data_IF_831877333255
#
_entry.id   IF_831877333255
#
_cell.length_a   1.000
_cell.length_b   1.000
_cell.length_c   1.000
_cell.angle_alpha   90.00
_cell.angle_beta   90.00
_cell.angle_gamma   90.00
#
_symmetry.space_group_name_H-M   'P 1'
#
loop_
_entity.id
_entity.type
_entity.pdbx_description
1 polymer ?
#
# COMPACT_ATOMS: atom_id res chain seq x y z
N UNK A 1 17.83 -17.26 -21.74
CA UNK A 1 16.55 -18.40 -21.41
C UNK A 1 15.64 -17.88 -22.39
N UNK A 2 15.43 -19.19 -22.97
CA UNK A 2 14.20 -19.52 -24.26
C UNK A 2 13.12 -19.09 -23.60
N UNK A 3 12.88 -19.03 -22.44
CA UNK A 3 11.40 -18.81 -21.62
C UNK A 3 11.36 -17.26 -21.64
N UNK A 4 12.19 -16.82 -21.17
CA UNK A 4 12.12 -15.40 -21.11
C UNK A 4 11.78 -14.61 -22.66
N UNK A 5 12.77 -15.23 -23.42
CA UNK A 5 12.72 -14.91 -24.94
C UNK A 5 11.33 -15.14 -25.51
N UNK A 6 9.96 -16.39 -25.11
CA UNK A 6 8.66 -16.43 -25.52
C UNK A 6 8.03 -15.26 -24.47
N UNK A 7 8.21 -15.05 -23.63
CA UNK A 7 7.43 -14.18 -22.81
C UNK A 7 7.43 -12.72 -23.41
N UNK A 8 8.83 -11.91 -24.21
CA UNK A 8 8.88 -10.85 -24.56
C UNK A 8 8.16 -10.75 -26.05
N UNK A 9 8.02 -12.64 -26.73
CA UNK A 9 7.31 -12.57 -27.70
C UNK A 9 5.90 -12.66 -27.63
N UNK A 10 5.09 -12.60 -26.97
CA UNK A 10 3.61 -12.17 -26.62
C UNK A 10 3.07 -11.17 -26.86
N UNK A 11 2.07 -11.23 -27.68
CA UNK A 11 1.25 -10.05 -28.32
C UNK A 11 0.59 -8.99 -27.38
N UNK A 12 0.64 -9.42 -26.02
CA UNK A 12 -0.01 -8.58 -25.29
C UNK A 12 1.22 -7.61 -24.73
N UNK A 13 2.35 -8.31 -24.80
CA UNK A 13 3.38 -7.42 -23.49
C UNK A 13 3.75 -5.72 -24.88
N UNK A 14 4.30 -4.89 -24.33
CA UNK A 14 4.29 -3.48 -24.53
C UNK A 14 6.03 -3.60 -24.74
N UNK A 15 6.55 -3.79 -23.63
CA UNK A 15 8.04 -3.84 -23.35
C UNK A 15 8.08 -4.26 -21.92
N UNK A 16 9.43 -5.18 -22.50
CA UNK A 16 10.00 -6.12 -21.44
C UNK A 16 11.77 -5.45 -21.13
N UNK A 17 11.78 -5.44 -19.60
CA UNK A 17 13.21 -4.56 -19.29
C UNK A 17 13.91 -5.77 -18.49
N UNK A 18 15.06 -5.93 -18.22
CA UNK A 18 15.61 -6.89 -17.78
C UNK A 18 16.09 -6.09 -16.47
N UNK A 19 15.82 -6.52 -15.22
CA UNK A 19 16.94 -6.03 -14.04
C UNK A 19 17.30 -6.97 -13.41
N UNK A 20 18.64 -6.54 -13.22
CA UNK A 20 19.06 -6.73 -12.03
C UNK A 20 19.43 -5.79 -10.66
N UNK A 21 19.23 -6.43 -9.38
CA UNK A 21 19.01 -5.84 -8.50
C UNK A 21 19.89 -6.33 -7.10
N UNK A 22 20.85 -5.88 -6.75
CA UNK A 22 21.35 -5.99 -5.68
C UNK A 22 22.45 -4.97 -4.83
N UNK A 23 22.42 -5.13 -3.15
CA UNK A 23 23.05 -4.04 -2.25
C UNK A 23 24.56 -3.83 -2.75
N UNK A 24 24.86 -2.81 -2.74
CA UNK A 24 26.70 -2.42 -2.79
C UNK A 24 26.64 -1.35 -1.74
N UNK A 25 27.90 -1.27 -1.08
CA UNK A 25 28.12 0.17 0.06
C UNK A 25 28.50 1.45 -1.35
N UNK A 26 27.99 2.29 -1.41
CA UNK A 26 27.86 3.77 -2.13
C UNK A 26 28.78 4.98 -0.88
N UNK A 27 30.07 5.06 -2.16
CA UNK A 27 30.90 5.68 -1.48
C UNK A 27 31.00 7.32 -2.54
N UNK A 28 30.45 8.49 -1.34
CA UNK A 28 30.93 9.74 -2.39
C UNK A 28 31.50 10.51 -1.30
N UNK A 29 32.95 11.07 -1.90
CA UNK A 29 33.81 11.72 -0.68
C UNK A 29 34.36 11.08 0.54
N UNK A 30 33.18 11.57 1.51
CA UNK A 30 33.24 11.13 2.86
C UNK A 30 32.30 10.68 3.20
N UNK A 31 31.13 10.63 2.61
CA UNK A 31 29.55 9.94 3.18
C UNK A 31 29.89 8.59 2.08
N UNK A 32 29.46 7.50 3.29
CA UNK A 32 28.78 6.30 2.81
C UNK A 32 27.04 5.87 2.99
N UNK A 33 27.14 5.12 2.28
CA UNK A 33 25.28 4.43 2.53
C UNK A 33 25.47 2.83 1.83
N UNK A 34 25.26 2.06 2.43
CA UNK A 34 24.19 0.85 1.86
C UNK A 34 22.91 1.22 1.03
N UNK A 35 23.02 0.79 -0.49
CA UNK A 35 22.18 1.19 -2.02
C UNK A 35 21.84 -0.02 -2.50
N UNK A 36 20.66 -0.02 -2.52
CA UNK A 36 19.77 -1.16 -3.71
C UNK A 36 20.39 -0.76 -5.09
N UNK A 37 21.72 -1.59 -5.64
CA UNK A 37 21.93 -0.78 -6.99
C UNK A 37 20.89 -1.65 -8.19
N UNK A 38 20.14 -0.92 -9.03
CA UNK A 38 19.24 -1.83 -9.91
C UNK A 38 19.79 -1.14 -11.33
N UNK A 39 19.93 -2.45 -11.79
CA UNK A 39 20.69 -2.30 -13.29
C UNK A 39 20.13 -2.70 -13.73
N UNK A 40 19.01 -1.54 -15.12
CA UNK A 40 17.85 -1.55 -16.19
C UNK A 40 18.69 -1.43 -17.15
N UNK A 41 17.92 -1.86 -18.32
CA UNK A 41 18.25 -1.22 -19.85
C UNK A 41 17.51 -0.05 -20.31
N UNK A 42 17.81 0.21 -21.47
CA UNK A 42 17.40 1.74 -21.80
C UNK A 42 15.72 1.85 -22.28
N UNK A 43 15.56 0.55 -22.78
CA UNK A 43 13.98 0.55 -23.06
C UNK A 43 13.39 0.84 -21.38
N UNK A 44 13.89 0.74 -20.43
CA UNK A 44 13.49 1.37 -18.75
C UNK A 44 12.55 2.55 -18.76
N UNK A 45 12.40 3.38 -19.71
CA UNK A 45 12.09 4.80 -19.82
C UNK A 45 10.57 4.72 -20.46
N UNK A 46 10.67 3.24 -21.23
CA UNK A 46 9.52 2.97 -22.39
C UNK A 46 8.55 2.21 -21.22
N UNK A 47 9.23 1.37 -20.32
CA UNK A 47 8.05 0.51 -19.17
C UNK A 47 8.01 1.66 -18.56
N UNK A 48 8.05 2.45 -17.74
CA UNK A 48 8.19 3.27 -16.88
C UNK A 48 8.12 5.19 -17.29
N UNK A 49 6.80 6.12 -16.63
CA UNK A 49 7.53 7.52 -16.94
C UNK A 49 8.09 8.22 -16.05
N UNK A 50 9.50 7.44 -16.09
CA UNK A 50 10.32 8.14 -15.40
C UNK A 50 10.89 9.47 -15.40
N UNK A 51 10.84 9.64 -16.92
CA UNK A 51 11.00 11.30 -16.96
C UNK A 51 10.35 12.05 -16.52
N UNK A 52 8.98 11.87 -15.76
CA UNK A 52 7.91 12.54 -15.28
C UNK A 52 8.66 13.29 -13.85
N UNK A 53 9.50 11.90 -13.15
CA UNK A 53 10.47 12.09 -11.85
C UNK A 53 11.61 12.37 -11.85
N UNK A 54 12.20 13.05 -12.74
CA UNK A 54 13.65 13.36 -12.97
C UNK A 54 13.67 14.68 -12.35
N UNK A 55 15.01 15.21 -11.77
CA UNK A 55 14.90 16.60 -11.48
C UNK A 55 16.67 16.88 -11.59
N UNK A 56 17.02 17.79 -12.27
CA UNK A 56 18.14 18.64 -12.64
C UNK A 56 18.30 19.15 -13.98
N UNK A 57 19.06 19.54 -14.83
CA UNK A 57 19.34 19.47 -16.21
C UNK A 57 19.51 18.47 -17.37
N UNK A 58 20.08 17.45 -16.98
CA UNK A 58 20.17 16.31 -17.65
C UNK A 58 19.31 15.57 -18.25
N UNK A 59 19.49 14.62 -18.87
CA UNK A 59 18.32 13.32 -19.08
C UNK A 59 18.59 11.85 -19.03
N UNK A 60 17.73 11.01 -18.63
CA UNK A 60 17.82 9.60 -18.62
C UNK A 60 18.95 8.78 -19.22
N UNK A 61 20.17 8.84 -19.07
CA UNK A 61 21.16 8.44 -19.74
C UNK A 61 22.09 7.42 -18.87
N UNK A 62 22.10 6.01 -19.00
CA UNK A 62 22.78 4.72 -18.30
C UNK A 62 23.70 4.73 -19.14
N UNK A 63 24.22 4.78 -20.38
CA UNK A 63 25.72 4.85 -20.39
C UNK A 63 25.95 5.28 -21.81
N UNK A 64 27.11 6.26 -21.90
CA UNK A 64 27.52 6.51 -22.98
C UNK A 64 28.91 6.16 -23.67
N UNK A 65 29.16 5.50 -24.84
CA UNK A 65 30.99 4.89 -25.04
C UNK A 65 30.75 4.26 -23.63
N UNK A 66 31.97 4.44 -22.88
CA UNK A 66 32.58 4.00 -21.99
C UNK A 66 32.27 3.96 -20.74
N UNK A 67 31.59 5.12 -20.07
CA UNK A 67 31.01 6.01 -19.22
C UNK A 67 29.46 5.50 -18.89
N UNK A 68 29.58 4.99 -17.47
CA UNK A 68 28.43 4.68 -17.17
C UNK A 68 27.43 5.45 -16.07
N UNK A 69 26.39 5.62 -15.99
CA UNK A 69 26.09 6.99 -15.52
C UNK A 69 25.24 6.04 -14.23
N UNK A 70 25.17 7.13 -12.93
CA UNK A 70 24.09 6.97 -12.18
C UNK A 70 23.30 7.69 -11.85
N UNK A 71 22.07 7.32 -11.47
CA UNK A 71 20.45 7.96 -11.43
C UNK A 71 20.35 7.89 -10.12
N UNK A 72 20.60 8.40 -8.76
CA UNK A 72 20.77 8.69 -7.23
C UNK A 72 18.99 8.65 -7.07
N UNK A 73 18.37 8.25 -6.03
CA UNK A 73 17.25 8.69 -5.72
C UNK A 73 17.57 10.13 -4.86
N UNK A 74 16.98 11.24 -4.90
CA UNK A 74 16.89 12.59 -4.58
C UNK A 74 17.49 12.58 -2.69
N UNK A 75 16.87 11.73 -1.75
CA UNK A 75 17.04 11.58 -0.53
C UNK A 75 19.00 11.06 -0.79
N UNK A 76 19.09 9.58 -1.59
CA UNK A 76 20.86 9.20 -1.50
C UNK A 76 21.58 10.22 -1.74
N UNK A 77 20.78 11.10 -3.12
CA UNK A 77 22.18 11.94 -3.10
C UNK A 77 22.11 13.15 -1.84
N UNK A 78 21.51 13.30 -1.06
CA UNK A 78 21.45 14.43 -0.10
C UNK A 78 22.39 13.99 1.24
N UNK A 79 21.73 12.55 1.08
CA UNK A 79 22.79 12.12 2.07
C UNK A 79 24.09 11.23 2.20
N UNK A 80 24.15 11.49 0.41
CA UNK A 80 25.86 11.43 0.16
C UNK A 80 26.11 12.88 0.23
N UNK A 81 25.74 13.77 -0.02
CA UNK A 81 26.55 15.43 -0.10
C UNK A 81 26.25 15.59 -1.54
N UNK A 82 25.50 14.86 -2.27
CA UNK A 82 25.98 15.13 -4.22
C UNK A 82 24.66 15.72 -4.63
N UNK A 83 24.49 16.61 -5.48
CA UNK A 83 23.85 17.77 -5.87
C UNK A 83 23.25 16.90 -7.05
N UNK A 84 22.45 17.19 -7.85
CA UNK A 84 21.91 15.96 -9.20
C UNK A 84 22.75 16.02 -9.87
N UNK A 85 23.71 17.23 -10.37
CA UNK A 85 25.10 17.23 -11.28
C UNK A 85 26.42 16.99 -10.40
N UNK A 86 26.86 16.09 -9.66
CA UNK A 86 27.79 15.86 -8.86
C UNK A 86 28.89 15.87 -9.14
N UNK A 87 29.99 16.17 -9.42
CA UNK A 87 31.25 16.09 -10.15
C UNK A 87 32.08 15.26 -9.05
N UNK A 88 32.81 14.13 -10.06
CA UNK A 88 33.59 12.95 -9.43
C UNK A 88 33.00 11.68 -9.78
N UNK A 89 33.28 10.63 -9.17
CA UNK A 89 32.98 9.47 -9.11
C UNK A 89 32.04 8.81 -7.81
N UNK A 90 30.74 8.41 -8.19
CA UNK A 90 30.42 7.37 -7.15
C UNK A 90 31.06 6.45 -7.46
N UNK A 91 31.69 5.94 -6.27
CA UNK A 91 32.40 4.31 -5.66
C UNK A 91 31.16 3.73 -5.18
N UNK A 92 31.30 2.44 -6.13
CA UNK A 92 30.14 1.11 -5.19
C UNK A 92 31.43 -0.04 -5.24
N UNK A 93 31.23 -0.63 -4.17
CA UNK A 93 31.61 -1.84 -3.77
C UNK A 93 30.83 -2.77 -2.79
N UNK A 94 31.24 -3.87 -3.95
CA UNK A 94 29.73 -4.87 -4.01
C UNK A 94 30.48 -5.94 -3.59
N UNK A 95 30.42 -6.45 -2.46
CA UNK A 95 30.77 -8.55 -2.11
C UNK A 95 30.86 -9.19 -3.32
N UNK A 96 32.35 -9.90 -3.10
CA UNK A 96 32.68 -11.11 -4.36
C UNK A 96 31.52 -11.98 -4.09
N UNK A 97 31.12 -12.80 -5.15
CA UNK A 97 30.66 -13.64 -4.64
C UNK A 97 30.61 -15.16 -4.70
N UNK A 98 31.94 -14.71 -6.04
CA UNK A 98 32.80 -16.36 -6.14
C UNK A 98 34.19 -16.13 -5.79
N UNK A 99 34.55 -17.36 -4.89
CA UNK A 99 36.00 -16.97 -4.13
C UNK A 99 36.00 -17.65 -2.65
N UNK A 100 36.92 -18.29 -2.03
CA UNK A 100 36.61 -18.53 -0.46
C UNK A 100 37.59 -17.16 -0.22
N UNK A 101 37.40 -16.58 0.53
CA UNK A 101 38.08 -15.97 1.55
C UNK A 101 39.05 -16.61 2.58
N UNK A 102 40.18 -16.64 2.09
CA UNK A 102 40.99 -17.06 2.63
C UNK A 102 41.74 -16.29 3.84
N UNK A 103 42.16 -16.87 5.03
CA UNK A 103 42.43 -16.50 6.45
C UNK A 103 42.91 -15.23 6.17
N UNK A 104 43.85 -14.94 5.41
CA UNK A 104 45.24 -14.29 4.82
C UNK A 104 44.62 -12.97 3.75
N UNK A 105 43.69 -13.19 3.25
CA UNK A 105 43.27 -12.03 1.95
C UNK A 105 43.37 -10.96 2.75
N UNK A 106 43.81 -9.82 1.87
CA UNK A 106 43.42 -8.56 2.37
C UNK A 106 41.97 -8.24 2.24
N UNK A 107 41.29 -7.27 3.49
CA UNK A 107 39.90 -7.14 3.14
C UNK A 107 39.39 -6.88 2.11
N UNK A 108 40.25 -5.77 0.97
CA UNK A 108 40.22 -5.41 0.03
C UNK A 108 39.50 -5.77 -1.35
N UNK A 109 40.28 -7.24 -1.09
CA UNK A 109 40.12 -8.53 -2.01
C UNK A 109 38.73 -9.10 -2.28
N UNK A 110 37.85 -8.31 -0.73
CA UNK A 110 36.51 -8.91 -0.82
C UNK A 110 35.37 -8.43 -1.58
N UNK A 111 36.25 -7.45 -2.26
CA UNK A 111 35.08 -6.33 -2.73
C UNK A 111 35.47 -6.34 -4.24
N UNK A 112 33.92 -6.11 -4.98
CA UNK A 112 34.77 -6.06 -5.97
C UNK A 112 33.90 -3.98 -5.72
N UNK A 113 35.21 -3.15 -6.67
CA UNK A 113 34.74 -1.85 -6.38
C UNK A 113 34.58 -1.15 -8.29
N UNK A 114 33.72 -0.81 -8.46
CA UNK A 114 33.54 0.24 -9.90
C UNK A 114 32.49 1.54 -9.52
N UNK A 115 33.25 2.46 -10.81
CA UNK A 115 32.49 3.48 -10.38
C UNK A 115 31.45 4.55 -11.57
N UNK A 116 30.45 4.94 -11.17
CA UNK A 116 29.67 5.86 -11.74
C UNK A 116 30.05 7.38 -11.67
N UNK A 117 29.42 7.80 -12.89
CA UNK A 117 29.35 9.21 -13.07
C UNK A 117 27.60 9.89 -12.94
N UNK A 118 27.62 11.42 -12.80
CA UNK A 118 26.27 12.18 -13.09
C UNK A 118 25.79 11.81 -14.26
N UNK A 119 24.76 12.00 -14.45
CA UNK A 119 23.97 12.28 -15.92
C UNK A 119 23.52 13.61 -15.81
N UNK A 120 23.38 14.22 -14.83
CA UNK A 120 23.01 15.82 -14.25
C UNK A 120 21.15 15.45 -13.41
N UNK A 121 21.18 13.91 -13.43
CA UNK A 121 19.65 13.89 -13.03
C UNK A 121 19.49 13.10 -11.80
N UNK A 122 18.98 13.38 -10.86
CA UNK A 122 18.26 12.69 -9.84
C UNK A 122 16.60 12.37 -10.13
N UNK A 123 16.46 11.15 -9.01
CA UNK A 123 14.51 11.07 -9.37
C UNK A 123 14.34 11.33 -8.00
N UNK A 124 13.53 11.60 -8.32
CA UNK A 124 12.21 11.76 -6.99
C UNK A 124 10.70 11.04 -6.93
N UNK A 125 10.56 9.93 -6.34
CA UNK A 125 9.07 8.78 -6.18
C UNK A 125 7.90 10.11 -5.10
N UNK A 126 9.02 10.06 -3.75
CA UNK A 126 8.62 10.96 -2.85
C UNK A 126 8.22 9.56 -1.82
N UNK A 127 8.75 8.19 -1.96
CA UNK A 127 8.79 7.38 -1.07
C UNK A 127 10.20 7.25 -0.50
N UNK A 128 10.38 7.70 0.91
CA UNK A 128 11.94 6.88 1.50
C UNK A 128 12.46 5.91 1.03
N UNK A 129 12.03 4.93 0.71
CA UNK A 129 12.33 3.58 0.39
C UNK A 129 12.93 3.48 -0.84
N UNK A 130 12.28 4.42 -1.85
CA UNK A 130 12.99 4.33 -2.77
C UNK A 130 14.08 5.44 -3.54
N UNK A 131 13.42 6.85 -2.81
CA UNK A 131 14.56 8.49 -2.77
C UNK A 131 15.77 7.98 -1.74
N UNK A 132 15.60 7.46 -1.33
CA UNK A 132 16.56 7.44 0.11
C UNK A 132 17.63 5.78 -0.30
N UNK A 133 17.21 4.76 -0.43
CA UNK A 133 18.29 3.28 -1.15
C UNK A 133 18.50 2.95 -2.05
N UNK A 134 18.05 3.34 -3.02
CA UNK A 134 18.05 3.19 -4.42
C UNK A 134 18.78 3.87 -5.34
N UNK A 135 19.85 2.78 -6.03
CA UNK A 135 20.68 3.98 -6.86
C UNK A 135 20.20 2.99 -8.71
N UNK A 136 19.64 3.67 -9.74
CA UNK A 136 19.71 3.38 -11.18
C UNK A 136 21.07 3.58 -11.92
N UNK A 137 21.23 2.29 -12.87
CA UNK A 137 22.29 2.21 -13.76
C UNK A 137 22.05 1.46 -14.61
N UNK A 138 23.35 1.12 -15.45
CA UNK A 138 23.13 0.23 -16.94
C UNK A 138 22.99 -1.16 -16.22
N UNK A 139 22.30 -2.07 -16.66
CA UNK A 139 22.08 -3.55 -16.43
C UNK A 139 23.69 -3.94 -16.79
N UNK A 140 24.46 -3.38 -17.86
CA UNK A 140 25.36 -4.18 -18.07
C UNK A 140 26.44 -3.78 -16.85
N UNK A 141 26.77 -2.63 -16.56
CA UNK A 141 27.40 -2.36 -15.39
C UNK A 141 26.98 -2.91 -14.08
N UNK A 142 25.53 -3.12 -13.53
CA UNK A 142 25.18 -4.21 -12.35
C UNK A 142 25.56 -5.77 -12.39
N UNK A 143 25.68 -5.80 -13.93
CA UNK A 143 26.12 -7.59 -14.06
C UNK A 143 27.60 -7.34 -13.75
N UNK A 144 28.11 -6.40 -13.89
CA UNK A 144 30.01 -6.63 -14.24
C UNK A 144 30.44 -6.57 -12.71
N UNK A 145 29.94 -5.07 -12.04
CA UNK A 145 29.65 -5.05 -10.53
C UNK A 145 29.40 -6.52 -9.50
N UNK A 146 28.64 -7.20 -9.88
CA UNK A 146 27.99 -8.17 -8.76
C UNK A 146 28.22 -9.60 -9.59
N UNK A 147 29.04 -9.60 -10.62
CA UNK A 147 29.31 -10.67 -10.79
C UNK A 147 28.80 -11.69 -11.89
N UNK A 148 27.36 -10.74 -12.17
CA UNK A 148 25.89 -12.18 -12.30
C UNK A 148 25.69 -11.78 -14.40
N UNK A 149 26.92 -12.05 -14.99
CA UNK A 149 26.85 -12.56 -16.71
C UNK A 149 25.92 -13.01 -16.61
N UNK A 150 25.01 -12.81 -17.61
CA UNK A 150 23.86 -13.93 -18.15
C UNK A 150 22.39 -14.13 -17.38
N UNK A 151 22.99 -13.27 -15.96
CA UNK A 151 21.43 -13.52 -14.98
C UNK A 151 20.90 -12.14 -15.15
N UNK A 152 19.96 -12.41 -14.22
CA UNK A 152 18.82 -11.12 -13.84
C UNK A 152 18.42 -11.74 -12.46
N UNK A 153 17.86 -10.87 -11.81
CA UNK A 153 17.01 -10.74 -11.01
C UNK A 153 15.30 -10.61 -10.94
N UNK A 154 14.83 -10.02 -11.87
CA UNK A 154 13.72 -9.91 -12.73
C UNK A 154 13.56 -9.59 -14.12
N UNK A 155 12.46 -10.12 -14.44
CA UNK A 155 12.18 -9.18 -15.94
C UNK A 155 11.11 -8.66 -15.58
N UNK A 156 10.72 -7.11 -15.91
CA UNK A 156 9.98 -6.52 -15.52
C UNK A 156 8.99 -6.07 -16.60
N UNK A 157 8.26 -6.08 -16.77
CA UNK A 157 6.81 -6.16 -18.18
C UNK A 157 6.08 -5.08 -18.22
N UNK A 158 5.78 -4.23 -19.30
CA UNK A 158 4.53 -3.83 -19.30
C UNK A 158 3.69 -4.66 -19.95
N UNK A 159 2.21 -3.84 -20.15
CA UNK A 159 1.19 -4.92 -20.73
C UNK A 159 1.13 -3.68 -21.88
N UNK A 160 0.26 -4.34 -22.82
CA UNK A 160 -0.46 -3.10 -23.99
C UNK A 160 -1.76 -2.21 -23.42
N UNK A 161 -2.13 -0.83 -23.60
CA UNK A 161 -3.41 -0.79 -22.72
C UNK A 161 -4.69 -1.81 -23.57
N UNK A 162 -5.32 -1.70 -22.65
CA UNK A 162 -6.80 -2.57 -22.88
C UNK A 162 -6.78 -4.17 -22.73
N UNK A 163 -5.36 -4.78 -21.93
CA UNK A 163 -5.14 -6.12 -22.15
C UNK A 163 -5.93 -6.56 -20.55
N UNK A 164 -6.10 -7.87 -20.96
CA UNK A 164 -6.78 -8.08 -19.88
C UNK A 164 -5.96 -8.61 -18.81
N UNK A 165 -5.35 -8.35 -17.64
CA UNK A 165 -3.98 -8.41 -16.66
C UNK A 165 -4.36 -10.48 -16.45
N UNK A 166 -5.19 -10.59 -16.00
CA UNK A 166 -5.31 -12.00 -15.41
C UNK A 166 -5.38 -12.97 -16.52
N UNK A 167 -5.78 -13.01 -17.92
CA UNK A 167 -5.73 -13.90 -18.68
C UNK A 167 -4.00 -14.06 -19.45
N UNK A 168 -3.74 -12.67 -19.43
CA UNK A 168 -1.99 -12.58 -19.56
C UNK A 168 -1.09 -13.38 -18.71
N UNK A 169 -1.38 -12.74 -17.74
CA UNK A 169 -0.84 -13.52 -16.50
C UNK A 169 -0.85 -15.04 -16.21
N UNK A 170 -2.26 -15.73 -16.62
CA UNK A 170 -2.57 -16.65 -16.47
C UNK A 170 -1.70 -17.86 -17.60
N UNK A 171 -0.89 -17.06 -19.02
CA UNK A 171 -0.24 -17.09 -19.99
C UNK A 171 0.90 -17.45 -19.72
N UNK A 172 1.34 -16.52 -18.99
CA UNK A 172 2.59 -16.31 -18.38
C UNK A 172 3.40 -17.16 -17.66
N UNK A 173 2.21 -17.79 -16.66
CA UNK A 173 2.48 -18.66 -15.35
C UNK A 173 1.77 -19.99 -15.93
N UNK A 174 1.62 -20.15 -17.02
CA UNK A 174 1.79 -21.75 -17.97
C UNK A 174 2.63 -21.67 -19.02
N UNK A 175 3.54 -20.71 -19.51
CA UNK A 175 5.06 -20.60 -20.36
C UNK A 175 6.11 -20.89 -18.63
N UNK A 176 6.46 -20.37 -17.91
CA UNK A 176 6.94 -19.94 -17.15
C UNK A 176 7.04 -21.30 -16.20
N UNK A 177 6.05 -22.26 -15.64
CA UNK A 177 5.71 -23.30 -14.96
C UNK A 177 6.19 -22.99 -13.35
N UNK A 178 7.13 -24.09 -12.93
CA UNK A 178 7.23 -23.56 -11.74
C UNK A 178 8.29 -22.93 -11.16
N UNK A 179 9.36 -22.44 -12.44
CA UNK A 179 10.74 -22.04 -12.15
C UNK A 179 11.06 -20.62 -11.81
N UNK A 180 9.73 -19.38 -12.47
CA UNK A 180 9.65 -18.41 -11.48
C UNK A 180 8.20 -18.35 -11.69
N UNK A 181 8.36 -16.80 -10.61
CA UNK A 181 6.95 -16.30 -10.15
C UNK A 181 6.93 -15.48 -11.11
N UNK A 182 5.37 -15.67 -11.53
CA UNK A 182 4.92 -14.22 -12.42
C UNK A 182 3.93 -13.60 -11.13
N UNK A 183 4.29 -11.57 -11.05
CA UNK A 183 3.85 -11.39 -9.98
C UNK A 183 3.23 -10.08 -10.27
N UNK A 184 2.16 -9.74 -10.27
CA UNK A 184 1.42 -8.60 -10.93
C UNK A 184 1.99 -7.52 -9.53
N UNK A 185 1.76 -5.55 -9.74
CA UNK A 185 1.40 -5.06 -9.08
C UNK A 185 1.84 -4.85 -7.87
N UNK A 186 0.34 -5.46 -7.34
CA UNK A 186 -0.16 -5.83 -6.30
C UNK A 186 0.14 -7.05 -5.28
N UNK A 187 1.04 -7.63 -5.92
CA UNK A 187 1.60 -9.41 -5.61
C UNK A 187 2.81 -8.82 -4.98
N UNK A 188 3.65 -7.76 -6.18
CA UNK A 188 5.03 -7.46 -5.46
C UNK A 188 4.81 -6.77 -3.79
N UNK A 189 3.73 -6.13 -3.82
CA UNK A 189 3.52 -5.40 -2.61
C UNK A 189 2.68 -5.99 -1.51
N UNK A 190 2.76 -7.40 -1.45
CA UNK A 190 1.80 -7.91 -0.98
C UNK A 190 1.76 -7.60 0.50
N UNK A 191 2.75 -7.82 0.82
CA UNK A 191 3.05 -7.42 2.88
C UNK A 191 2.51 -6.23 3.10
N UNK A 192 2.14 -4.78 2.12
CA UNK A 192 2.05 -4.03 2.47
C UNK A 192 0.74 -3.83 2.38
N UNK A 193 0.19 -4.42 1.21
CA UNK A 193 -1.55 -5.06 1.56
C UNK A 193 -1.88 -5.78 2.12
N UNK A 194 -1.68 -6.65 2.97
CA UNK A 194 -1.83 -7.96 3.92
C UNK A 194 -1.64 -6.79 5.17
N UNK A 195 -1.16 -5.86 5.95
CA UNK A 195 -0.51 -4.93 6.58
C UNK A 195 -2.01 -4.34 6.62
N UNK A 196 -2.32 -3.69 5.37
CA UNK A 196 -3.17 -2.46 5.27
C UNK A 196 -5.07 -3.65 5.70
N UNK A 197 -5.24 -4.73 5.25
CA UNK A 197 -5.82 -5.77 5.03
C UNK A 197 -6.09 -5.93 7.02
N UNK A 198 -4.99 -6.81 7.34
CA UNK A 198 -5.14 -6.46 9.16
C UNK A 198 -5.38 -5.49 9.57
N UNK A 199 -5.30 -4.06 9.21
CA UNK A 199 -5.33 -3.11 10.14
C UNK A 199 -6.55 -2.95 9.54
N UNK A 200 -7.48 -2.90 8.70
CA UNK A 200 -8.93 -2.97 8.27
C UNK A 200 -9.77 -3.52 8.98
N UNK A 201 -9.43 -4.81 9.35
CA UNK A 201 -9.73 -5.95 10.19
C UNK A 201 -10.13 -6.06 11.51
N UNK A 202 -8.58 -5.01 11.70
CA UNK A 202 -8.97 -4.53 13.30
C UNK A 202 -9.69 -3.48 13.49
N UNK A 203 -10.10 -2.48 13.03
CA UNK A 203 -10.80 -1.54 12.75
C UNK A 203 -11.93 -1.77 13.00
N UNK A 204 -12.77 -2.53 12.21
CA UNK A 204 -13.83 -3.09 11.98
C UNK A 204 -13.90 -4.62 13.51
N UNK A 205 -13.16 -4.93 14.25
CA UNK A 205 -13.07 -5.35 15.75
C UNK A 205 -13.44 -4.17 16.78
N UNK A 206 -12.72 -3.31 16.32
CA UNK A 206 -12.90 -1.95 17.63
C UNK A 206 -13.96 -1.54 17.83
N UNK A 207 -14.68 -1.31 16.42
CA UNK A 207 -15.21 -0.05 16.17
C UNK A 207 -16.80 -1.26 16.31
N UNK A 208 -16.21 -2.31 16.47
CA UNK A 208 -17.90 -3.23 16.64
C UNK A 208 -17.76 -3.55 18.47
N UNK A 209 -16.88 -3.94 18.90
CA UNK A 209 -16.13 -3.30 20.31
C UNK A 209 -17.35 -2.38 21.07
N UNK A 210 -16.78 -0.95 20.33
CA UNK A 210 -17.63 0.54 20.68
C UNK A 210 -18.65 0.59 20.62
N UNK A 211 -19.27 -0.78 19.31
CA UNK A 211 -20.72 -0.45 18.88
C UNK A 211 -21.71 -1.42 20.44
N UNK A 212 -20.89 -1.95 20.50
CA UNK A 212 -21.31 -3.01 21.69
C UNK A 212 -21.55 -2.34 23.14
N UNK A 213 -20.34 -1.96 23.26
CA UNK A 213 -20.62 -0.59 24.57
C UNK A 213 -21.71 0.06 24.25
N UNK A 214 -21.88 0.70 23.03
CA UNK A 214 -23.33 1.98 23.12
C UNK A 214 -24.47 1.00 22.91
N UNK A 215 -24.36 -0.22 22.46
CA UNK A 215 -26.09 -0.73 22.92
C UNK A 215 -26.43 -0.79 24.67
N UNK A 216 -25.67 -0.99 25.22
CA UNK A 216 -26.20 -0.94 26.52
C UNK A 216 -26.54 0.01 26.77
N UNK A 217 -26.31 1.28 26.13
CA UNK A 217 -27.19 2.38 26.36
C UNK A 217 -27.96 2.55 25.88
N UNK A 218 -28.59 1.79 24.98
CA UNK A 218 -29.77 1.42 24.01
C UNK A 218 -30.88 0.38 25.30
N UNK A 219 -30.26 -0.52 25.47
CA UNK A 219 -30.61 -0.92 26.61
C UNK A 219 -31.06 -0.36 27.71
N UNK A 220 -30.26 0.12 28.37
CA UNK A 220 -30.86 1.15 29.17
C UNK A 220 -31.65 2.17 28.99
N UNK A 221 -31.64 2.82 28.15
CA UNK A 221 -32.73 4.32 27.53
C UNK A 221 -34.12 3.13 27.55
N UNK A 222 -34.17 1.75 26.26
CA UNK A 222 -35.40 1.51 26.51
C UNK A 222 -35.98 0.77 27.51
N UNK A 223 -35.45 0.19 28.62
CA UNK A 223 -35.79 -0.22 29.65
C UNK A 223 -36.39 0.71 30.50
N UNK A 224 -35.83 1.83 31.06
CA UNK A 224 -36.64 3.04 31.67
C UNK A 224 -37.49 3.29 31.02
N UNK A 225 -37.53 3.82 29.39
CA UNK A 225 -38.86 4.18 29.03
C UNK A 225 -40.00 3.14 28.77
N UNK A 226 -39.89 1.42 28.75
CA UNK A 226 -40.83 1.05 29.10
C UNK A 226 -41.31 0.85 30.59
N UNK A 227 -40.35 1.16 31.58
CA UNK A 227 -40.68 1.76 32.71
C UNK A 227 -42.13 2.84 32.89
N UNK A 228 -41.45 3.92 32.68
CA UNK A 228 -42.30 4.98 32.25
C UNK A 228 -43.78 5.40 31.44
N UNK A 229 -43.31 4.17 30.73
CA UNK A 229 -44.51 4.06 29.86
C UNK A 229 -45.45 2.88 30.54
N UNK A 230 -45.24 2.18 31.48
CA UNK A 230 -45.87 1.13 31.93
C UNK A 230 -47.61 1.68 31.82
N UNK A 231 -47.91 2.57 32.27
CA UNK A 231 -49.25 2.58 32.33
C UNK A 231 -50.32 3.00 31.08
N UNK A 232 -49.60 3.43 30.45
CA UNK A 232 -50.08 3.65 29.02
C UNK A 232 -50.07 2.27 28.52
N UNK A 233 -49.11 1.18 28.41
CA UNK A 233 -49.34 0.01 28.31
C UNK A 233 -50.56 -1.01 28.85
N UNK A 234 -50.67 -0.68 30.60
CA UNK A 234 -51.76 -1.22 30.77
C UNK A 234 -53.06 -0.48 30.47
N UNK A 235 -53.04 0.16 30.13
CA UNK A 235 -54.22 1.24 29.14
C UNK A 235 -54.33 0.46 27.87
N UNK A 236 -53.39 0.28 27.29
CA UNK A 236 -53.75 -0.30 26.05
C UNK A 236 -54.27 -1.94 26.13
N UNK A 237 -53.57 -2.68 27.38
CA UNK A 237 -54.47 -4.02 27.73
C UNK A 237 -55.98 -4.31 27.86
N UNK A 238 -55.89 -2.86 28.35
CA UNK A 238 -57.41 -3.27 29.00
C UNK A 238 -58.38 -2.79 27.70
N UNK A 239 -57.59 -2.29 26.51
CA UNK A 239 -58.59 -2.11 25.46
C UNK A 239 -58.68 -2.80 24.78
N UNK A 240 -57.70 -3.73 24.89
CA UNK A 240 -57.59 -5.25 24.28
C UNK A 240 -56.42 -6.19 23.60
N UNK A 241 -55.08 -5.27 23.83
CA UNK A 241 -54.07 -5.03 22.81
C UNK A 241 -53.15 -6.59 23.57
N UNK A 242 -52.84 -7.93 22.68
CA UNK A 242 -52.29 -8.58 23.41
C UNK A 242 -50.71 -8.04 23.51
N UNK A 243 -50.10 -9.06 24.77
CA UNK A 243 -48.79 -8.27 25.42
C UNK A 243 -47.65 -8.60 24.44
N UNK A 244 -48.01 -9.61 23.10
CA UNK A 244 -47.19 -9.68 21.81
C UNK A 244 -47.25 -7.80 21.13
N UNK A 245 -48.38 -7.13 20.78
CA UNK A 245 -48.52 -6.07 20.30
C UNK A 245 -48.10 -4.82 21.13
N UNK A 246 -47.62 -5.17 22.49
CA UNK A 246 -47.13 -4.05 23.15
C UNK A 246 -45.92 -4.32 23.02
N UNK A 247 -45.22 -5.65 22.98
CA UNK A 247 -43.76 -6.11 22.77
C UNK A 247 -43.30 -5.25 21.18
N UNK A 248 -44.15 -5.66 20.58
CA UNK A 248 -44.17 -5.10 18.79
C UNK A 248 -43.79 -3.32 18.83
N UNK A 249 -44.59 -2.43 19.57
CA UNK A 249 -44.67 -1.30 19.85
C UNK A 249 -42.87 -0.94 20.38
N UNK A 250 -42.70 -1.49 21.60
CA UNK A 250 -41.06 -1.07 21.78
C UNK A 250 -39.95 -1.47 21.28
N UNK A 251 -40.14 -2.97 20.48
CA UNK A 251 -39.43 -3.35 19.24
C UNK A 251 -39.25 -2.43 18.08
N UNK A 252 -40.24 -1.65 18.10
CA UNK A 252 -40.17 -0.64 16.58
C UNK A 252 -39.74 0.35 17.36
N UNK A 253 -39.88 1.09 18.15
CA UNK A 253 -39.35 2.08 18.77
C UNK A 253 -37.77 1.85 18.55
N UNK A 254 -37.03 1.12 19.53
CA UNK A 254 -35.74 0.54 19.37
C UNK A 254 -34.80 0.19 17.88
N UNK A 255 -35.88 -0.14 17.09
CA UNK A 255 -35.03 -0.09 15.75
C UNK A 255 -35.46 1.26 15.07
N UNK A 256 -36.22 2.00 15.36
CA UNK A 256 -36.39 3.54 14.81
C UNK A 256 -35.26 4.13 15.41
N UNK A 257 -34.96 4.18 16.37
CA UNK A 257 -33.47 5.04 17.10
C UNK A 257 -32.31 4.55 16.43
N UNK A 258 -32.47 3.31 16.53
CA UNK A 258 -31.23 2.40 15.85
C UNK A 258 -30.73 2.89 14.06
N UNK A 259 -31.86 3.09 13.75
CA UNK A 259 -32.06 3.15 12.47
C UNK A 259 -31.97 4.72 11.65
N UNK A 260 -32.43 5.88 12.95
CA UNK A 260 -32.02 6.72 12.45
C UNK A 260 -30.43 7.48 12.88
N UNK A 261 -30.20 6.43 14.01
CA UNK A 261 -28.65 6.62 14.62
C UNK A 261 -27.58 6.48 13.53
N UNK A 262 -28.22 5.60 12.95
CA UNK A 262 -27.00 4.65 11.97
C UNK A 262 -27.39 5.73 10.60
N UNK A 263 -28.33 6.26 10.28
CA UNK A 263 -28.35 7.59 8.87
C UNK A 263 -27.43 8.58 9.35
N UNK A 264 -27.83 9.12 10.07
CA UNK A 264 -27.10 10.01 10.75
C UNK A 264 -25.28 9.96 11.15
N UNK A 265 -25.04 9.04 11.74
CA UNK A 265 -23.69 8.51 11.93
C UNK A 265 -22.85 8.44 10.53
N UNK A 266 -23.65 7.90 9.53
CA UNK A 266 -23.43 7.60 8.12
C UNK A 266 -23.05 8.74 7.14
N UNK A 267 -24.04 10.10 7.37
CA UNK A 267 -24.00 11.24 6.81
C UNK A 267 -22.57 11.79 7.63
N UNK A 268 -22.81 12.41 9.07
CA UNK A 268 -21.64 12.69 9.75
C UNK A 268 -20.25 12.11 8.99
N UNK A 269 -20.17 11.15 8.94
CA UNK A 269 -18.98 10.29 8.48
C UNK A 269 -18.47 10.40 6.96
N UNK A 270 -19.68 10.68 5.89
CA UNK A 270 -19.41 10.82 4.98
C UNK A 270 -18.80 12.53 4.69
N UNK A 271 -19.75 13.17 5.02
CA UNK A 271 -19.81 14.45 5.38
C UNK A 271 -18.02 14.82 6.06
N UNK A 272 -17.48 14.45 7.02
CA UNK A 272 -16.15 14.81 7.56
C UNK A 272 -15.17 13.88 6.53
N UNK A 273 -15.41 12.91 6.00
CA UNK A 273 -14.46 12.45 4.65
C UNK A 273 -14.40 13.20 3.18
N UNK A 274 -15.76 13.76 2.97
CA UNK A 274 -15.66 14.83 2.00
C UNK A 274 -14.72 15.98 2.58
N UNK A 275 -15.26 16.40 4.06
CA UNK A 275 -14.58 17.35 4.04
C UNK A 275 -12.56 17.29 4.23
N UNK A 276 -12.33 16.12 4.70
CA UNK A 276 -10.58 15.89 4.20
C UNK A 276 -10.42 15.76 3.02
N UNK A 277 -11.17 15.47 2.09
CA UNK A 277 -10.94 15.49 0.22
C UNK A 277 -10.75 16.59 0.04
N UNK A 278 -11.34 17.74 1.00
CA UNK A 278 -11.74 18.85 0.13
C UNK A 278 -10.58 19.67 0.84
N UNK A 279 -10.97 19.84 1.62
CA UNK A 279 -9.49 20.90 2.71
C UNK A 279 -8.03 20.19 3.50
N UNK A 280 -8.46 18.56 3.28
CA UNK A 280 -6.92 18.15 3.88
C UNK A 280 -6.95 18.31 5.28
N UNK A 281 -7.21 18.50 6.27
CA UNK A 281 -7.12 18.79 7.71
C UNK A 281 -6.24 17.91 8.21
N UNK A 282 -5.84 16.82 8.26
CA UNK A 282 -5.32 15.52 8.43
C UNK A 282 -4.15 15.35 7.63
N UNK A 283 -3.20 15.93 8.04
CA UNK A 283 -2.04 15.56 6.90
C UNK A 283 -0.76 14.43 7.65
N UNK A 284 -0.03 13.47 6.35
CA UNK A 284 0.63 12.86 6.52
C UNK A 284 2.20 13.51 7.48
N UNK A 285 2.16 13.36 8.17
CA UNK A 285 3.52 13.68 9.42
C UNK A 285 4.28 14.70 8.51
N UNK A 286 4.44 15.54 9.54
CA UNK A 286 5.72 16.96 9.22
C UNK A 286 7.16 16.48 8.56
N UNK A 287 7.52 15.46 8.05
CA UNK A 287 8.62 15.17 7.35
C UNK A 287 8.24 15.52 5.82
N UNK A 288 8.59 16.76 5.61
CA UNK A 288 8.91 17.20 4.50
C UNK A 288 9.24 16.50 3.27
N UNK A 289 8.68 16.08 2.54
CA UNK A 289 8.94 15.14 1.13
C UNK A 289 9.35 13.48 1.66
N UNK A 290 8.35 13.18 2.57
CA UNK A 290 8.22 11.96 2.49
C UNK A 290 6.61 11.06 1.81
N UNK A 291 5.82 11.55 1.54
CA UNK A 291 4.96 11.38 0.43
C UNK A 291 4.18 12.45 -0.36
N UNK A 292 3.96 11.64 -1.69
CA UNK A 292 3.69 12.80 -2.87
C UNK A 292 2.78 13.27 -2.50
N UNK A 293 1.67 12.66 -1.44
CA UNK A 293 0.29 13.98 -1.03
C UNK A 293 0.50 13.68 0.57
N UNK A 294 0.50 15.59 0.52
CA UNK A 294 0.71 16.59 1.90
C UNK A 294 -0.48 15.92 2.81
N UNK A 295 -1.88 15.65 2.18
CA UNK A 295 -3.09 15.04 2.89
C UNK A 295 -3.35 13.92 3.14
N UNK A 296 -3.83 13.50 4.08
CA UNK A 296 -3.82 12.27 4.02
C UNK A 296 -4.80 11.23 3.03
N UNK A 297 -4.91 10.56 2.33
CA UNK A 297 -5.84 10.47 1.38
C UNK A 297 -7.03 9.58 1.98
N UNK A 298 -8.40 9.82 1.60
CA UNK A 298 -9.26 9.40 1.86
C UNK A 298 -10.38 8.68 0.84
N UNK A 299 -10.05 7.54 1.01
CA UNK A 299 -11.52 7.03 -0.10
C UNK A 299 -12.46 6.38 0.55
N UNK A 300 -14.03 6.66 -0.22
CA UNK A 300 -15.30 6.10 0.06
C UNK A 300 -15.82 5.13 -0.79
N UNK A 301 -15.51 3.42 0.03
CA UNK A 301 -16.05 2.17 -0.31
C UNK A 301 -17.47 2.43 -0.28
N UNK A 302 -18.55 2.15 -1.41
CA UNK A 302 -19.47 1.75 -0.66
C UNK A 302 -19.75 0.77 -0.14
N UNK A 303 -19.34 -0.18 -0.50
CA UNK A 303 -19.24 -2.00 0.02
C UNK A 303 -19.17 -1.32 1.82
N UNK A 304 -18.52 -0.66 2.07
CA UNK A 304 -17.93 -0.85 3.81
C UNK A 304 -19.04 -0.17 4.26
N UNK A 305 -19.57 1.04 3.61
CA UNK A 305 -21.08 1.68 4.38
C UNK A 305 -22.18 1.03 4.51
N UNK A 306 -22.06 0.24 3.56
CA UNK A 306 -23.45 -0.68 3.52
C UNK A 306 -23.29 -1.89 4.58
N UNK A 307 -22.00 -2.46 4.72
CA UNK A 307 -21.20 -3.60 5.73
C UNK A 307 -21.81 -2.95 7.28
N UNK A 308 -21.39 -1.71 7.50
CA UNK A 308 -21.36 -0.79 8.70
C UNK A 308 -22.71 -0.77 8.71
N UNK A 309 -23.66 -0.47 8.34
CA UNK A 309 -25.07 0.14 8.11
C UNK A 309 -26.18 -1.04 8.65
N UNK A 310 -25.64 -2.52 7.95
CA UNK A 310 -26.51 -4.15 8.37
C UNK A 310 -25.93 -3.83 9.68
N UNK A 311 -25.02 -3.82 9.97
CA UNK A 311 -24.00 -3.79 11.54
C UNK A 311 -24.63 -3.56 12.26
N UNK A 312 -24.76 -2.14 12.40
CA UNK A 312 -25.42 -1.43 13.22
C UNK A 312 -27.24 -1.52 13.49
N UNK A 313 -27.77 -1.89 11.94
CA UNK A 313 -29.16 -2.24 12.71
C UNK A 313 -29.09 -3.97 13.27
N UNK A 314 -28.37 -4.85 13.07
CA UNK A 314 -28.45 -6.06 13.27
C UNK A 314 -27.79 -6.04 14.65
N UNK A 315 -27.08 -5.55 15.19
CA UNK A 315 -26.77 -4.88 17.04
C UNK A 315 -27.65 -4.26 17.38
N UNK A 316 -28.14 -3.29 16.73
CA UNK A 316 -29.14 -2.64 17.63
C UNK A 316 -31.08 -3.21 17.35
N UNK A 317 -31.32 -3.76 16.43
CA UNK A 317 -32.28 -4.93 16.88
C UNK A 317 -31.59 -5.62 17.48
N UNK A 318 -30.83 -6.61 18.01
CA UNK A 318 -30.51 -7.62 19.18
C UNK A 318 -30.88 -6.67 20.72
N UNK A 319 -29.98 -5.68 20.64
CA UNK A 319 -30.15 -4.80 21.63
C UNK A 319 -31.78 -4.20 21.96
N UNK A 320 -32.51 -3.72 21.53
CA UNK A 320 -33.91 -3.82 20.87
C UNK A 320 -34.26 -4.84 21.84
N UNK A 321 -34.23 -6.35 21.28
CA UNK A 321 -34.86 -7.45 21.61
C UNK A 321 -34.86 -7.85 23.47
N UNK A 322 -33.53 -7.62 23.99
CA UNK A 322 -33.10 -7.75 25.13
C UNK A 322 -34.13 -7.73 26.24
N UNK A 323 -34.62 -6.00 26.53
CA UNK A 323 -35.29 -6.12 27.46
C UNK A 323 -36.32 -6.09 27.24
N UNK A 324 -36.93 -5.89 25.88
CA UNK A 324 -38.31 -6.30 25.51
C UNK A 324 -38.97 -8.08 25.93
N UNK A 325 -37.80 -8.73 25.87
CA UNK A 325 -38.27 -10.29 26.07
C UNK A 325 -39.14 -10.59 26.78
N UNK A 326 -38.69 -9.47 28.27
CA UNK A 326 -39.14 -9.84 29.81
C UNK A 326 -40.14 -9.03 30.03
N UNK A 327 -41.19 -8.34 29.29
CA UNK A 327 -42.32 -7.68 29.06
C UNK A 327 -42.92 -8.57 29.63
N UNK A 328 -43.45 -8.88 30.99
CA UNK A 328 -44.61 -9.60 31.30
C UNK A 328 -45.62 -7.94 32.42
N UNK A 329 -46.29 -7.80 31.19
CA UNK A 329 -47.19 -6.68 32.42
C UNK A 329 -47.91 -7.09 32.84
N UNK A 330 -46.93 -7.61 34.48
CA UNK A 330 -47.87 -7.83 35.64
C UNK A 330 -49.28 -7.52 36.15
N UNK A 331 -50.21 -8.42 36.28
CA UNK A 331 -51.32 -7.60 36.85
C UNK A 331 -50.88 -6.49 38.23
#
# INVERSE_FOLDING_TARGET
>A
DPVLTKIRQLPDVAVATDVVEDQALAIYGRQQQMVTVMGVQNNFQELTNISDILYGDGEFTLQAANLFYAIPGIRLAQDLGMNARFDGYLKLYAPVRRGQLTEFADPSEGFVVDSLISPGVVYAVNQAKYDRNRLICSVDFARRLFDQDGMLSSLQIRLKPGTNLNDTKKEMKDIVGNRFRVLDRFEQQADTFNIMQIEKVLAYVFLTFILMVACFNIISSLSMLIIDKKDDAMTLRNLGATDSQIRRIFLFEGRIISAAGAVVGILLGLLLCWLQQEFGFVHMGDSAGSFVVNAYPVSVHYDDVAIVFVTVLLIGWAAAWIPTRNLKVQR
#
